data_IF_548531850324
#
_entry.id   IF_548531850324
#
_cell.length_a   1.000
_cell.length_b   1.000
_cell.length_c   1.000
_cell.angle_alpha   90.00
_cell.angle_beta   90.00
_cell.angle_gamma   90.00
#
_symmetry.space_group_name_H-M   'P 1'
#
loop_
_entity.id
_entity.type
_entity.pdbx_description
1 polymer ?
#
# COMPACT_ATOMS: atom_id res chain seq x y z
N UNK A 1 6.51 0.26 -7.54
CA UNK A 1 7.59 0.04 -8.42
C UNK A 1 7.93 -1.39 -8.47
N UNK A 2 8.52 -1.58 -9.48
CA UNK A 2 8.88 -2.96 -10.14
C UNK A 2 10.35 -3.16 -10.03
N UNK A 3 10.73 -4.74 -10.11
CA UNK A 3 11.94 -4.30 -10.45
C UNK A 3 12.70 -6.13 -9.58
N UNK A 4 13.37 -6.72 -10.09
CA UNK A 4 14.17 -7.94 -9.34
C UNK A 4 13.97 -8.24 -7.86
N UNK A 5 14.31 -9.52 -7.72
CA UNK A 5 14.58 -9.71 -6.38
C UNK A 5 15.91 -9.02 -5.80
N UNK A 6 16.10 -8.67 -4.86
CA UNK A 6 17.56 -7.81 -4.34
C UNK A 6 17.51 -6.29 -4.72
N UNK A 7 16.70 -5.82 -5.55
CA UNK A 7 17.28 -4.24 -6.42
C UNK A 7 16.85 -3.57 -4.96
N UNK A 8 16.66 -3.71 -3.91
CA UNK A 8 16.27 -2.78 -2.91
C UNK A 8 14.58 -1.67 -3.43
N UNK A 9 13.78 -2.32 -4.12
CA UNK A 9 12.37 -1.45 -4.10
C UNK A 9 11.77 -1.10 -2.46
N UNK A 10 11.55 -2.20 -1.67
CA UNK A 10 11.59 -1.99 -0.10
C UNK A 10 12.52 -0.83 0.00
N UNK A 11 13.28 -0.86 0.53
CA UNK A 11 14.54 0.38 0.88
C UNK A 11 13.99 1.53 0.49
N UNK A 12 14.08 1.43 -1.03
CA UNK A 12 13.52 2.92 -1.73
C UNK A 12 11.99 3.25 -1.21
N UNK A 13 10.96 2.14 -1.10
CA UNK A 13 9.47 2.51 -0.57
C UNK A 13 9.48 3.26 0.70
N UNK A 14 10.50 2.63 1.61
CA UNK A 14 10.87 2.82 2.65
C UNK A 14 11.12 4.68 3.12
N UNK A 15 12.68 4.40 1.89
CA UNK A 15 13.11 6.21 2.04
C UNK A 15 12.13 6.98 1.89
N UNK A 16 11.24 6.62 0.87
CA UNK A 16 10.38 7.68 0.55
C UNK A 16 8.80 7.69 1.66
N UNK A 17 8.53 6.93 2.07
CA UNK A 17 7.61 6.90 3.02
C UNK A 17 8.26 7.75 4.66
N UNK A 18 8.71 7.76 4.94
CA UNK A 18 9.75 8.22 5.96
C UNK A 18 9.94 9.82 5.41
N UNK A 19 10.33 10.45 4.11
CA UNK A 19 10.73 11.65 3.71
C UNK A 19 9.40 12.69 3.54
N UNK A 20 7.98 11.65 3.48
CA UNK A 20 6.52 12.86 3.14
C UNK A 20 6.03 12.35 4.10
N UNK A 21 5.92 11.32 5.23
CA UNK A 21 4.73 10.98 6.47
C UNK A 21 4.34 12.13 7.33
N UNK A 22 5.32 13.19 7.28
CA UNK A 22 4.72 14.05 8.51
C UNK A 22 3.69 15.25 7.38
N UNK A 23 3.05 15.04 6.36
CA UNK A 23 2.18 15.35 5.18
C UNK A 23 1.15 14.75 5.53
N UNK A 24 0.94 13.32 6.10
CA UNK A 24 -0.19 13.19 6.42
C UNK A 24 -0.97 12.34 7.64
N UNK A 25 -2.25 12.01 7.68
CA UNK A 25 -3.34 12.21 9.11
C UNK A 25 -3.45 11.11 8.99
N UNK A 26 -2.86 10.14 8.07
CA UNK A 26 -2.63 8.05 8.29
C UNK A 26 -1.85 7.65 8.08
N UNK A 27 -0.86 6.96 8.34
CA UNK A 27 -0.08 5.91 7.93
C UNK A 27 0.40 4.95 8.45
N UNK A 28 0.63 4.14 7.11
CA UNK A 28 0.75 2.62 7.42
C UNK A 28 2.05 2.40 6.47
N UNK A 29 2.60 1.48 6.60
CA UNK A 29 4.20 0.51 5.64
C UNK A 29 3.44 -0.75 6.44
N UNK A 30 2.98 -1.69 5.33
CA UNK A 30 2.16 -3.15 5.22
C UNK A 30 3.46 -3.76 5.12
N UNK A 31 4.56 -4.51 5.32
CA UNK A 31 5.12 -5.25 5.01
C UNK A 31 4.90 -6.24 4.90
N UNK A 32 5.83 -6.87 3.76
CA UNK A 32 5.46 -8.77 3.14
C UNK A 32 4.20 -9.01 2.85
N UNK A 33 3.24 -7.99 2.06
CA UNK A 33 1.98 -8.53 1.93
C UNK A 33 2.07 -9.85 1.20
N UNK A 34 3.28 -10.32 0.52
CA UNK A 34 2.56 -11.76 -0.24
C UNK A 34 2.85 -13.20 1.34
N UNK A 35 3.72 -13.12 2.15
CA UNK A 35 3.91 -14.06 2.68
C UNK A 35 2.83 -13.72 4.34
N UNK A 36 2.89 -12.66 4.56
CA UNK A 36 1.56 -12.53 5.89
C UNK A 36 0.09 -12.88 5.09
N UNK A 37 0.04 -12.45 3.82
CA UNK A 37 -1.45 -13.17 3.55
C UNK A 37 -1.47 -14.82 3.23
N UNK A 38 -0.74 -15.21 3.32
CA UNK A 38 -0.39 -17.14 3.17
C UNK A 38 -0.49 -17.37 4.47
N UNK A 39 0.22 -16.03 5.59
CA UNK A 39 0.58 -17.01 6.89
C UNK A 39 -1.22 -16.68 8.14
N UNK A 40 -1.35 -15.57 8.01
CA UNK A 40 -2.26 -15.07 8.64
C UNK A 40 -3.72 -14.46 7.95
N UNK A 41 -3.36 -14.75 6.60
CA UNK A 41 -4.91 -14.10 5.63
C UNK A 41 -5.02 -12.26 5.42
N UNK A 42 -5.77 -12.28 4.70
CA UNK A 42 -5.87 -10.42 4.47
C UNK A 42 -6.94 -9.83 5.16
N UNK A 43 -7.76 -10.28 6.30
CA UNK A 43 -8.33 -9.87 7.54
C UNK A 43 -7.55 -9.32 8.09
N UNK A 44 -6.19 -10.21 8.80
CA UNK A 44 -5.22 -9.83 9.46
C UNK A 44 -4.13 -8.74 9.19
N UNK A 45 -4.10 -8.70 7.59
CA UNK A 45 -3.55 -7.38 7.12
C UNK A 45 -4.24 -6.32 7.16
N UNK A 46 -5.89 -6.55 6.60
CA UNK A 46 -6.77 -5.24 7.22
C UNK A 46 -6.36 -4.92 8.62
N UNK A 47 -6.70 -5.68 9.79
CA UNK A 47 -6.66 -5.12 11.13
C UNK A 47 -5.47 -4.24 11.10
N UNK A 48 -4.05 -4.82 11.01
CA UNK A 48 -3.01 -4.15 11.34
C UNK A 48 -3.63 -3.03 10.25
N UNK A 49 -3.98 -2.64 9.29
CA UNK A 49 -3.71 -1.54 8.78
C UNK A 49 -4.95 -0.74 9.29
N UNK A 50 -6.17 -1.05 9.62
CA UNK A 50 -7.12 -0.21 10.28
C UNK A 50 -6.14 0.26 11.45
N UNK A 51 -5.82 -0.65 12.62
CA UNK A 51 -4.96 -0.19 13.60
C UNK A 51 -4.00 1.23 13.53
N UNK A 52 -3.15 0.84 12.29
CA UNK A 52 -1.98 1.57 12.25
C UNK A 52 -3.03 2.90 11.93
N UNK A 53 -3.79 3.19 11.21
CA UNK A 53 -4.17 4.53 10.22
C UNK A 53 -5.31 5.18 11.73
N UNK A 54 -5.55 3.88 12.49
CA UNK A 54 -6.84 5.09 13.11
C UNK A 54 -6.59 4.51 14.70
N UNK A 55 -4.85 4.43 14.59
CA UNK A 55 -4.47 4.64 16.26
C UNK A 55 -5.83 3.77 17.08
N UNK A 56 -5.96 2.63 16.68
CA UNK A 56 -6.86 1.93 17.78
C UNK A 56 -6.55 0.13 17.80
N UNK A 57 -6.35 0.07 19.25
CA UNK A 57 -5.56 -1.43 19.49
C UNK A 57 -6.92 -2.22 19.09
N UNK A 58 -6.49 -3.69 19.01
CA UNK A 58 -7.48 -4.96 19.36
C UNK A 58 -8.31 -4.53 18.61
N UNK A 59 -8.39 -4.10 17.03
CA UNK A 59 -9.12 -4.27 16.05
C UNK A 59 -9.33 -5.50 15.80
N UNK A 60 -11.10 -6.68 15.59
CA UNK A 60 -11.42 -7.59 15.34
C UNK A 60 -12.12 -7.61 14.26
N UNK A 61 -11.73 -8.39 12.75
CA UNK A 61 -12.91 -8.65 11.70
C UNK A 61 -13.13 -10.05 11.98
N UNK A 62 -14.61 -10.22 11.33
CA UNK A 62 -15.36 -11.06 11.12
C UNK A 62 -15.01 -11.80 9.60
N UNK A 63 -14.24 -10.71 9.05
CA UNK A 63 -14.15 -11.49 7.58
C UNK A 63 -13.36 -10.16 6.97
N UNK A 64 -12.79 -10.76 5.65
CA UNK A 64 -11.79 -9.73 4.59
C UNK A 64 -13.03 -8.80 4.05
N UNK A 65 -14.32 -9.16 4.21
CA UNK A 65 -15.19 -7.94 3.46
C UNK A 65 -16.20 -7.08 4.04
N UNK A 66 -15.72 -7.45 5.39
CA UNK A 66 -15.94 -6.61 6.48
C UNK A 66 -14.66 -5.50 6.31
N UNK A 67 -13.46 -6.24 6.80
CA UNK A 67 -12.35 -4.99 6.36
C UNK A 67 -12.18 -4.36 5.36
N UNK A 68 -12.58 -4.80 3.83
CA UNK A 68 -12.76 -3.66 2.52
C UNK A 68 -13.65 -2.89 3.32
N UNK A 69 -14.71 -2.92 3.12
CA UNK A 69 -16.05 -2.31 3.90
C UNK A 69 -15.46 -1.26 4.46
N UNK A 70 -15.15 -1.44 6.14
CA UNK A 70 -14.44 -1.21 6.84
C UNK A 70 -13.07 0.12 6.44
N UNK A 71 -12.28 -0.29 5.89
CA UNK A 71 -11.23 0.75 5.23
C UNK A 71 -11.48 1.95 4.12
N UNK A 72 -12.87 1.36 3.26
CA UNK A 72 -12.77 1.99 2.29
C UNK A 72 -14.26 3.35 3.18
N UNK A 73 -14.79 2.85 4.20
CA UNK A 73 -16.09 4.14 4.92
C UNK A 73 -15.24 4.76 5.68
N UNK A 74 -13.97 4.50 6.49
CA UNK A 74 -12.84 5.28 7.34
C UNK A 74 -12.01 5.98 6.44
N UNK A 75 -11.20 5.64 5.72
CA UNK A 75 -10.08 5.98 4.82
C UNK A 75 -10.17 6.94 4.12
N UNK A 76 -11.19 6.98 3.44
CA UNK A 76 -12.40 8.01 2.42
C UNK A 76 -12.69 9.73 2.87
N UNK A 77 -12.48 9.78 4.15
CA UNK A 77 -11.93 11.38 4.90
C UNK A 77 -10.82 11.61 5.13
N UNK A 78 -9.66 10.51 5.14
CA UNK A 78 -8.77 10.79 5.75
C UNK A 78 -7.21 11.33 4.75
N UNK A 79 -6.25 12.15 5.03
CA UNK A 79 -5.31 12.11 4.03
C UNK A 79 -4.27 10.91 3.80
N UNK A 80 -4.01 9.67 3.52
CA UNK A 80 -3.42 8.46 4.36
C UNK A 80 -2.35 8.19 3.12
N UNK A 81 -0.63 7.79 3.83
CA UNK A 81 0.00 6.89 3.13
C UNK A 81 0.09 6.11 3.11
N UNK A 82 -0.04 5.26 2.14
CA UNK A 82 0.09 3.84 2.68
C UNK A 82 0.80 3.12 1.62
N UNK A 83 1.60 2.34 2.50
CA UNK A 83 3.08 1.46 1.52
C UNK A 83 2.55 -0.19 1.44
N UNK A 84 1.71 -0.93 0.45
CA UNK A 84 1.94 -2.53 0.10
C UNK A 84 3.34 -3.00 -0.15
N UNK A 85 3.76 -3.42 0.40
CA UNK A 85 4.97 -3.88 0.40
C UNK A 85 5.22 -5.68 0.30
N UNK A 86 5.84 -5.69 -1.39
CA UNK A 86 5.97 -7.47 -2.26
C UNK A 86 4.57 -7.59 -2.18
N UNK A 87 4.24 -7.08 -2.82
CA UNK A 87 2.41 -7.36 -3.41
C UNK A 87 2.38 -8.41 -4.88
N UNK A 88 1.89 -10.17 -4.57
CA UNK A 88 1.85 -10.49 -5.72
C UNK A 88 0.80 -11.08 -6.56
N UNK A 89 -0.53 -10.74 -5.55
CA UNK A 89 -1.86 -10.59 -6.10
C UNK A 89 -2.69 -10.16 -5.91
N UNK A 90 -3.54 -10.02 -7.28
CA UNK A 90 -4.72 -8.63 -7.89
C UNK A 90 -5.45 -8.88 -6.58
N UNK A 91 -5.72 -9.95 -6.29
CA UNK A 91 -6.68 -9.83 -5.13
C UNK A 91 -6.37 -9.22 -3.73
N UNK A 92 -4.77 -9.16 -3.23
CA UNK A 92 -4.35 -8.48 -2.45
C UNK A 92 -4.92 -7.16 -2.46
N UNK A 93 -4.43 -6.09 -3.55
CA UNK A 93 -5.04 -5.10 -4.10
C UNK A 93 -6.20 -4.97 -3.34
N UNK A 94 -7.18 -5.71 -4.33
CA UNK A 94 -8.61 -5.47 -4.28
C UNK A 94 -9.32 -5.35 -3.03
N UNK A 95 -8.77 -5.83 -1.77
CA UNK A 95 -9.17 -5.87 -0.67
C UNK A 95 -8.95 -5.22 0.29
N UNK A 96 -7.41 -4.60 -0.04
CA UNK A 96 -6.83 -4.05 0.55
C UNK A 96 -6.85 -2.03 0.29
N UNK A 97 -6.65 -1.79 -1.55
CA UNK A 97 -6.75 -1.07 -2.10
C UNK A 97 -6.95 -0.72 -3.23
N UNK A 98 -8.80 -1.18 -2.92
CA UNK A 98 -9.27 -1.41 -4.31
C UNK A 98 -9.48 -0.35 -5.66
N UNK A 99 -9.42 1.14 -4.87
CA UNK A 99 -9.63 1.89 -6.15
C UNK A 99 -8.83 3.28 -4.51
N UNK A 100 -8.98 4.16 -6.08
CA UNK A 100 -8.62 5.88 -5.09
C UNK A 100 -9.73 6.40 -4.24
N UNK A 101 -11.25 6.36 -5.13
CA UNK A 101 -11.88 6.30 -4.07
C UNK A 101 -12.30 6.22 -2.37
N UNK A 102 -11.47 5.29 -2.44
CA UNK A 102 -11.05 4.67 -0.70
C UNK A 102 -10.38 5.87 0.03
N UNK A 103 -9.98 6.60 -0.11
CA UNK A 103 -9.02 7.44 0.17
C UNK A 103 -9.36 8.77 0.43
N UNK A 104 -8.99 9.92 1.42
CA UNK A 104 -9.47 10.91 1.23
C UNK A 104 -8.51 11.51 -0.19
N UNK A 105 -8.78 13.01 -0.43
CA UNK A 105 -8.25 13.66 -1.11
C UNK A 105 -6.46 14.37 -0.45
N UNK A 106 -5.54 13.72 -1.53
CA UNK A 106 -4.04 14.20 -1.87
C UNK A 106 -3.32 12.43 -0.44
N UNK A 107 -4.28 11.72 -0.63
CA UNK A 107 -3.26 10.28 -0.30
C UNK A 107 -2.51 9.69 -1.16
N UNK A 108 -1.56 9.07 -1.13
CA UNK A 108 -0.95 8.61 -1.83
C UNK A 108 -0.54 7.01 -1.38
N UNK A 109 -0.70 5.82 -2.33
CA UNK A 109 -1.26 4.42 -2.51
C UNK A 109 0.70 4.30 -2.60
N UNK A 110 1.78 3.60 -1.98
CA UNK A 110 2.87 3.10 -3.09
C UNK A 110 2.64 1.45 -2.93
N UNK A 111 3.13 0.74 -4.39
CA UNK A 111 3.13 -0.55 -4.26
C UNK A 111 4.18 -0.70 -4.37
N UNK A 112 4.81 -2.14 -3.96
CA UNK A 112 6.00 -2.34 -4.84
C UNK A 112 5.72 -4.06 -5.04
N UNK A 113 6.15 -4.30 -5.96
CA UNK A 113 6.11 -5.86 -6.62
C UNK A 113 6.90 -6.44 -7.53
N UNK A 114 7.56 -7.54 -7.65
CA UNK A 114 8.08 -8.10 -8.77
C UNK A 114 6.97 -8.40 -10.15
N UNK A 115 5.33 -8.24 -9.91
CA UNK A 115 4.60 -8.54 -11.40
C UNK A 115 4.55 -7.13 -11.74
N UNK A 116 4.70 -6.91 -12.68
CA UNK A 116 4.36 -5.61 -13.53
C UNK A 116 3.01 -6.07 -14.07
N UNK A 117 2.34 -6.80 -14.71
CA UNK A 117 0.99 -7.05 -14.81
C UNK A 117 -0.08 -6.94 -14.07
N UNK A 118 0.38 -7.23 -12.55
CA UNK A 118 -0.61 -7.11 -11.30
C UNK A 118 -1.00 -5.10 -11.16
N UNK A 119 -0.03 -5.05 -11.60
CA UNK A 119 0.11 -2.82 -11.52
C UNK A 119 -1.02 -2.31 -12.73
N UNK A 120 -0.58 -3.55 -13.89
CA UNK A 120 -1.96 -3.34 -15.29
C UNK A 120 -3.59 -3.46 -14.71
N UNK A 121 -3.56 -4.72 -14.25
CA UNK A 121 -5.06 -5.00 -14.19
C UNK A 121 -5.53 -4.39 -12.92
N UNK A 122 -4.58 -3.64 -12.08
CA UNK A 122 -5.16 -2.99 -10.97
C UNK A 122 -5.97 -1.09 -11.57
N UNK A 123 -5.41 -1.24 -12.62
CA UNK A 123 -5.63 0.15 -13.10
C UNK A 123 -4.50 1.12 -12.29
N UNK A 124 -3.50 0.94 -12.26
CA UNK A 124 -2.51 1.70 -11.64
C UNK A 124 -1.83 2.69 -12.45
N UNK A 125 -1.99 4.05 -12.37
CA UNK A 125 -1.33 5.06 -13.38
C UNK A 125 -0.15 5.39 -13.42
N UNK A 126 0.73 4.69 -12.53
CA UNK A 126 1.94 5.80 -12.77
C UNK A 126 2.78 4.18 -12.08
N UNK A 127 3.75 3.69 -12.69
CA UNK A 127 4.68 2.85 -12.15
C UNK A 127 6.86 3.19 -12.55
N UNK A 128 7.26 2.70 -12.18
CA UNK A 128 8.58 3.23 -11.78
C UNK A 128 9.35 1.33 -11.37
N UNK A 129 10.26 1.43 -12.69
CA UNK A 129 11.54 0.38 -12.54
C UNK A 129 12.38 0.65 -11.82
N UNK A 130 12.94 0.24 -10.32
CA UNK A 130 13.70 0.15 -9.49
C UNK A 130 15.06 0.50 -10.36
N UNK A 131 15.81 -0.63 -11.02
CA UNK A 131 16.97 -1.01 -11.73
C UNK A 131 17.35 0.23 -12.97
N UNK A 132 15.89 0.91 -13.19
CA UNK A 132 16.34 2.25 -14.14
C UNK A 132 15.75 3.65 -13.55
N UNK A 133 15.57 3.50 -12.60
CA UNK A 133 15.22 5.40 -12.03
C UNK A 133 15.57 6.14 -12.00
N UNK A 134 15.31 7.20 -13.02
CA UNK A 134 15.95 8.70 -13.39
C UNK A 134 16.27 9.38 -11.87
N UNK A 135 16.65 10.49 -12.29
CA UNK A 135 16.69 11.39 -11.05
C UNK A 135 15.71 12.40 -11.48
N UNK A 136 14.83 12.28 -12.54
CA UNK A 136 13.14 12.66 -12.78
C UNK A 136 12.23 11.92 -12.35
N UNK A 137 12.00 10.58 -12.49
CA UNK A 137 11.06 9.99 -11.66
C UNK A 137 11.42 9.67 -10.58
N UNK A 138 12.71 9.82 -9.75
CA UNK A 138 12.92 10.09 -8.56
C UNK A 138 12.32 10.82 -7.46
N UNK A 139 12.10 12.16 -8.05
CA UNK A 139 12.01 13.41 -7.75
C UNK A 139 10.08 13.38 -7.73
N UNK A 140 9.49 12.87 -8.62
CA UNK A 140 8.35 12.59 -8.60
C UNK A 140 7.80 11.55 -8.21
N UNK A 141 8.62 10.59 -7.23
CA UNK A 141 8.43 9.75 -5.66
C UNK A 141 7.76 10.09 -4.57
N UNK A 142 8.71 11.70 -4.99
CA UNK A 142 8.18 12.87 -3.44
C UNK A 142 6.92 13.64 -3.97
N UNK A 143 6.69 14.17 -5.44
CA UNK A 143 5.46 14.85 -5.45
C UNK A 143 4.21 14.15 -5.36
#
# INVERSE_FOLDING_TARGET
SIGMGGVGKTTLARAVYNLIADQFEGLCFLEHVRENSIKYGLAYLQEILLSKVLGKKDIKLASVGEGTSTIRQRFSRKKILLVLDDVDKLEQLRMIAGGLDWFGYGSRVIITTRNKHLLAAHGVERTYEVDDLTMEESLELLN
#
